data_IF_150304218154
#
_entry.id   IF_150304218154
#
_cell.length_a   1.000
_cell.length_b   1.000
_cell.length_c   1.000
_cell.angle_alpha   90.00
_cell.angle_beta   90.00
_cell.angle_gamma   90.00
#
_symmetry.space_group_name_H-M   'P 1'
#
loop_
_entity.id
_entity.type
_entity.pdbx_description
1 polymer ?
#
# COMPACT_ATOMS: atom_id res chain seq x y z
N UNK A 1 -0.76 6.48 -7.92
CA UNK A 1 -0.86 4.87 -8.49
C UNK A 1 -2.09 4.39 -7.60
N UNK A 2 -2.50 4.61 -6.46
CA UNK A 2 -3.72 4.19 -5.66
C UNK A 2 -4.69 5.21 -5.74
N UNK A 3 -4.92 6.01 -6.40
CA UNK A 3 -5.85 7.28 -6.95
C UNK A 3 -7.60 6.52 -7.04
N UNK A 4 -7.44 5.38 -7.24
CA UNK A 4 -8.96 4.37 -6.91
C UNK A 4 -8.92 3.67 -5.80
N UNK A 5 -8.40 3.43 -4.77
CA UNK A 5 -8.30 2.84 -3.60
C UNK A 5 -8.13 3.98 -2.78
N UNK A 6 -9.49 4.43 -2.30
CA UNK A 6 -10.28 5.51 -1.73
C UNK A 6 -11.40 5.06 -1.14
N UNK A 7 -11.32 5.67 0.24
CA UNK A 7 -12.54 5.13 1.28
C UNK A 7 -13.35 6.07 1.57
N UNK A 8 -14.55 6.28 2.17
CA UNK A 8 -15.44 6.91 2.54
C UNK A 8 -15.66 8.14 1.66
N UNK A 9 -15.83 9.36 2.18
CA UNK A 9 -15.82 10.31 1.84
C UNK A 9 -14.34 11.35 1.11
N UNK A 10 -13.48 10.64 0.90
CA UNK A 10 -12.24 10.90 0.75
C UNK A 10 -12.07 10.87 -0.61
N UNK A 11 -11.42 12.21 -1.82
CA UNK A 11 -11.30 11.88 -2.70
C UNK A 11 -9.71 12.40 -3.17
N UNK A 12 -9.64 11.14 -4.02
CA UNK A 12 -7.75 11.43 -4.80
C UNK A 12 -8.15 12.83 -5.60
N UNK A 13 -7.05 13.61 -5.71
CA UNK A 13 -7.13 15.21 -6.76
C UNK A 13 -5.35 15.17 -6.87
N UNK A 14 -5.56 15.35 -8.16
CA UNK A 14 -4.07 14.99 -9.06
C UNK A 14 -3.68 16.39 -9.06
N UNK A 15 -2.94 17.08 -8.91
CA UNK A 15 -2.06 18.59 -8.40
C UNK A 15 -2.24 19.05 -10.43
N UNK A 16 -2.13 18.13 -11.15
CA UNK A 16 -2.38 18.74 -12.91
C UNK A 16 -3.28 19.17 -13.04
N UNK A 17 -4.64 18.20 -12.30
CA UNK A 17 -6.44 19.30 -12.38
C UNK A 17 -6.65 20.70 -11.90
N UNK A 18 -5.81 21.27 -10.88
CA UNK A 18 -5.85 22.77 -10.09
C UNK A 18 -6.23 23.38 -11.10
N UNK A 19 -5.08 23.80 -11.66
CA UNK A 19 -5.40 25.19 -12.37
C UNK A 19 -4.65 24.20 -13.99
N UNK A 20 -4.66 25.15 -15.06
CA UNK A 20 -3.73 25.55 -16.34
C UNK A 20 -2.26 24.95 -16.03
N UNK A 21 -1.77 26.68 -15.20
CA UNK A 21 -0.32 26.34 -14.62
C UNK A 21 -0.04 25.21 -13.81
N UNK A 22 -0.99 24.40 -13.05
CA UNK A 22 -0.63 23.44 -12.97
C UNK A 22 0.16 22.02 -13.50
N UNK A 23 -1.27 21.97 -14.48
CA UNK A 23 -1.30 21.11 -15.63
C UNK A 23 0.32 21.47 -16.35
N UNK A 24 0.34 22.38 -16.79
CA UNK A 24 2.04 23.19 -17.85
C UNK A 24 3.07 22.82 -17.30
N UNK A 25 3.43 22.26 -15.98
CA UNK A 25 4.36 22.65 -14.95
C UNK A 25 4.29 20.71 -13.73
N UNK A 26 3.43 19.65 -14.54
CA UNK A 26 3.06 18.74 -13.55
C UNK A 26 3.44 17.77 -14.92
N UNK A 27 4.12 16.62 -14.04
CA UNK A 27 4.37 15.43 -14.90
C UNK A 27 3.64 14.43 -13.90
N UNK A 28 3.44 14.09 -14.09
CA UNK A 28 2.13 12.67 -13.62
C UNK A 28 2.61 11.22 -14.35
N UNK A 29 2.69 10.30 -13.37
CA UNK A 29 3.42 9.11 -13.21
C UNK A 29 2.97 8.47 -12.35
N UNK A 30 1.75 7.47 -13.31
CA UNK A 30 1.06 6.51 -12.46
C UNK A 30 0.72 5.26 -13.43
N UNK A 31 0.40 4.14 -12.71
CA UNK A 31 0.63 2.81 -12.83
C UNK A 31 -0.94 1.36 -13.05
N UNK A 32 -1.28 0.82 -13.63
CA UNK A 32 -2.54 0.21 -13.45
C UNK A 32 -1.92 -0.91 -12.27
N UNK A 33 -1.34 -1.26 -11.73
CA UNK A 33 -0.61 -1.83 -11.03
C UNK A 33 -1.53 -2.35 -9.59
N UNK A 34 -1.95 -1.32 -9.28
CA UNK A 34 -2.95 -0.58 -7.88
C UNK A 34 -4.52 -0.70 -7.48
N UNK A 35 -4.74 0.37 -8.52
CA UNK A 35 -5.90 0.30 -9.09
C UNK A 35 -6.54 -0.20 -9.85
N UNK A 36 -6.44 -1.25 -10.48
CA UNK A 36 -6.85 -2.52 -11.52
C UNK A 36 -6.24 -3.85 -11.34
N UNK A 37 -5.52 -3.84 -10.02
CA UNK A 37 -5.19 -5.29 -9.40
C UNK A 37 -3.59 -5.60 -10.78
N UNK A 38 -3.03 -5.28 -11.45
CA UNK A 38 -2.70 -5.72 -12.59
C UNK A 38 -1.00 -5.85 -12.16
N UNK A 39 -0.75 -5.72 -10.81
CA UNK A 39 0.85 -5.59 -10.52
C UNK A 39 1.94 -6.56 -11.63
N UNK A 40 1.14 -8.25 -12.07
CA UNK A 40 1.92 -8.88 -12.69
C UNK A 40 2.24 -8.19 -14.55
N UNK A 41 1.51 -7.45 -14.88
CA UNK A 41 1.41 -7.12 -16.10
C UNK A 41 2.73 -6.27 -16.10
N UNK A 42 3.05 -5.63 -15.24
CA UNK A 42 4.33 -4.63 -15.40
C UNK A 42 4.06 -3.37 -16.02
N UNK A 43 2.73 -2.50 -16.11
CA UNK A 43 2.52 -1.50 -16.96
C UNK A 43 2.24 0.15 -16.18
N UNK A 44 2.75 1.25 -16.64
CA UNK A 44 2.41 2.40 -15.80
C UNK A 44 2.77 3.33 -17.22
N UNK A 45 2.05 4.64 -16.93
CA UNK A 45 2.02 5.51 -17.66
C UNK A 45 2.69 6.90 -17.35
N UNK A 46 2.51 7.54 -18.44
CA UNK A 46 3.07 9.17 -17.74
C UNK A 46 2.37 10.23 -19.01
N UNK A 47 1.47 11.29 -18.06
CA UNK A 47 1.30 12.49 -18.84
C UNK A 47 2.34 13.62 -18.52
N UNK A 48 2.44 14.42 -19.51
CA UNK A 48 3.61 15.75 -19.14
C UNK A 48 3.04 16.52 -20.75
N UNK A 49 4.06 18.03 -20.68
CA UNK A 49 3.76 18.89 -21.68
C UNK A 49 4.49 18.15 -22.65
N UNK A 50 4.37 18.39 -23.95
CA UNK A 50 4.41 17.73 -24.72
C UNK A 50 5.90 17.31 -25.77
N UNK A 51 6.68 17.97 -24.94
CA UNK A 51 8.11 18.13 -25.03
C UNK A 51 8.59 17.69 -24.38
N UNK A 52 8.16 17.22 -23.24
CA UNK A 52 8.74 16.24 -22.51
C UNK A 52 8.37 14.70 -22.69
N UNK A 53 6.87 15.02 -23.13
CA UNK A 53 6.47 13.46 -23.15
C UNK A 53 6.94 12.90 -24.88
N UNK A 54 7.77 14.09 -25.54
CA UNK A 54 8.44 13.35 -26.62
C UNK A 54 9.83 12.96 -26.41
N UNK A 55 10.72 13.73 -25.54
CA UNK A 55 11.77 13.11 -24.59
C UNK A 55 11.81 11.96 -24.06
N UNK A 56 10.49 11.46 -23.22
CA UNK A 56 10.14 10.24 -22.19
C UNK A 56 10.51 9.31 -23.52
N UNK A 57 9.20 9.71 -24.53
CA UNK A 57 9.40 8.45 -25.61
C UNK A 57 10.19 8.24 -26.14
N UNK A 58 11.47 9.01 -26.74
CA UNK A 58 12.86 8.86 -27.46
C UNK A 58 13.64 8.52 -26.46
N UNK A 59 13.84 8.45 -24.74
CA UNK A 59 14.46 7.26 -24.18
C UNK A 59 14.10 6.37 -24.11
N UNK A 60 12.67 6.07 -23.79
CA UNK A 60 11.80 4.98 -23.65
C UNK A 60 12.30 3.74 -24.80
N UNK A 61 12.25 4.49 -26.24
CA UNK A 61 12.33 3.73 -27.93
C UNK A 61 13.62 3.37 -27.83
N UNK A 62 14.49 3.82 -27.01
CA UNK A 62 16.68 3.72 -26.95
C UNK A 62 16.52 2.55 -26.17
N UNK A 63 15.90 2.69 -24.99
CA UNK A 63 15.93 1.85 -23.84
C UNK A 63 15.36 0.27 -24.05
N UNK A 64 13.79 0.34 -24.22
CA UNK A 64 13.56 -0.41 -24.56
C UNK A 64 12.35 -1.03 -25.18
N UNK A 65 12.29 0.06 -26.22
CA UNK A 65 11.51 0.16 -27.38
C UNK A 65 10.02 0.63 -27.43
N UNK A 66 9.08 -0.24 -26.59
CA UNK A 66 7.90 0.27 -25.90
C UNK A 66 7.72 -0.54 -24.85
N UNK A 67 6.65 -0.46 -23.89
CA UNK A 67 5.59 -1.68 -23.66
C UNK A 67 5.42 -2.56 -24.69
N UNK A 68 5.25 -3.67 -24.12
CA UNK A 68 4.65 -5.07 -24.65
C UNK A 68 2.95 -4.47 -25.19
N UNK A 69 2.70 -4.66 -26.09
CA UNK A 69 1.51 -4.31 -27.14
C UNK A 69 0.20 -4.99 -26.74
N UNK A 70 0.06 -5.74 -26.45
CA UNK A 70 -1.17 -6.47 -25.76
C UNK A 70 -1.31 -6.19 -24.54
N UNK A 71 -0.41 -5.51 -24.07
CA UNK A 71 -0.45 -5.45 -22.07
C UNK A 71 -1.04 -3.79 -22.41
N UNK A 72 -0.67 -2.95 -23.72
CA UNK A 72 -1.16 -2.16 -23.95
C UNK A 72 -2.63 -1.53 -23.95
N UNK A 73 -3.38 -2.72 -24.73
CA UNK A 73 -4.46 -3.00 -25.19
C UNK A 73 -5.15 -3.15 -23.83
N UNK A 74 -4.97 -4.56 -22.99
CA UNK A 74 -5.26 -4.88 -21.48
C UNK A 74 -5.30 -3.51 -20.56
N UNK A 75 -4.57 -2.21 -20.59
CA UNK A 75 -4.68 -1.21 -19.89
C UNK A 75 -5.57 -0.68 -20.47
N UNK A 76 -5.68 -0.12 -21.57
CA UNK A 76 -6.82 0.54 -22.07
C UNK A 76 -8.13 0.07 -21.81
N UNK A 77 -8.58 -1.52 -22.00
CA UNK A 77 -9.75 -2.18 -21.88
C UNK A 77 -10.21 -1.64 -19.94
N UNK A 78 -8.96 -2.20 -19.49
CA UNK A 78 -8.97 -1.96 -17.95
C UNK A 78 -9.48 -0.61 -17.42
N UNK A 79 -9.10 0.81 -18.33
CA UNK A 79 -9.07 1.83 -17.95
C UNK A 79 -10.61 2.33 -18.28
N UNK A 80 -11.13 1.87 -19.65
CA UNK A 80 -12.53 1.98 -20.21
C UNK A 80 -13.91 0.91 -19.88
N UNK A 81 -13.29 -0.25 -18.51
CA UNK A 81 -14.73 -1.37 -18.95
C UNK A 81 -14.77 -1.75 -17.50
N UNK A 82 -13.72 -1.27 -16.91
CA UNK A 82 -13.24 -1.82 -15.62
C UNK A 82 -13.74 -0.85 -14.14
N UNK A 83 -14.65 0.09 -14.60
CA UNK A 83 -14.88 1.22 -12.93
C UNK A 83 -15.44 0.16 -11.84
N UNK A 84 -16.81 -0.89 -12.44
CA UNK A 84 -17.73 -1.27 -11.47
C UNK A 84 -16.42 -2.89 -10.80
N UNK A 85 -15.86 -3.51 -11.28
CA UNK A 85 -14.91 -3.96 -10.81
C UNK A 85 -13.81 -3.67 -9.86
N UNK A 86 -13.38 -2.11 -10.03
CA UNK A 86 -12.89 -1.58 -9.33
C UNK A 86 -13.77 -0.96 -7.96
N UNK A 87 -14.49 -0.81 -8.62
CA UNK A 87 -15.87 -0.40 -6.88
C UNK A 87 -15.88 -1.54 -6.14
N UNK A 88 -16.03 -2.71 -6.67
CA UNK A 88 -16.13 -3.87 -6.21
C UNK A 88 -15.27 -4.47 -5.09
N UNK A 89 -13.68 -4.01 -5.52
CA UNK A 89 -12.22 -4.51 -4.99
C UNK A 89 -12.63 -3.18 -3.59
N UNK A 90 -12.58 -1.92 -4.06
CA UNK A 90 -12.86 -1.10 -3.01
C UNK A 90 -13.46 -0.94 -1.70
N UNK A 91 -14.52 -1.69 -2.32
CA UNK A 91 -16.05 -1.66 -0.89
C UNK A 91 -14.80 -3.41 -0.12
N UNK A 92 -14.33 -4.22 -0.92
CA UNK A 92 -13.67 -5.30 -0.35
C UNK A 92 -12.71 -4.93 0.42
N UNK A 93 -11.64 -4.51 -0.08
CA UNK A 93 -10.81 -3.37 0.82
C UNK A 93 -10.43 -2.22 1.74
N UNK A 94 -12.10 -2.16 2.09
CA UNK A 94 -12.37 -1.13 3.00
C UNK A 94 -13.07 -1.95 3.77
N UNK A 95 -13.60 -3.44 3.96
CA UNK A 95 -14.31 -4.03 4.94
C UNK A 95 -12.84 -4.49 5.44
N UNK A 96 -11.54 -4.90 5.11
CA UNK A 96 -10.90 -5.44 5.81
C UNK A 96 -10.01 -4.48 6.08
N UNK A 97 -9.69 -3.13 5.72
CA UNK A 97 -9.33 -2.36 6.54
C UNK A 97 -10.17 -1.94 7.37
N UNK A 98 -11.23 -1.87 7.90
CA UNK A 98 -12.48 -1.49 9.06
C UNK A 98 -11.49 -2.62 9.96
N UNK A 99 -11.51 -3.99 9.53
CA UNK A 99 -11.39 -4.83 10.26
C UNK A 99 -10.14 -5.07 10.95
N UNK A 100 -8.99 -4.87 10.03
CA UNK A 100 -7.82 -4.81 10.43
C UNK A 100 -7.20 -4.11 11.62
N UNK A 101 -7.81 -2.42 11.07
CA UNK A 101 -7.67 -1.19 11.61
C UNK A 101 -8.34 -1.50 13.54
N UNK A 102 -9.65 -2.06 13.56
CA UNK A 102 -10.33 -2.38 14.64
C UNK A 102 -9.66 -3.40 15.51
N UNK A 103 -8.92 -4.78 15.10
CA UNK A 103 -8.05 -5.21 15.61
C UNK A 103 -7.01 -5.10 16.28
N UNK A 104 -6.10 -4.22 15.55
CA UNK A 104 -5.15 -3.79 15.79
C UNK A 104 -4.93 -2.44 16.77
N UNK A 105 -6.03 -1.64 16.97
CA UNK A 105 -6.38 -1.07 17.65
C UNK A 105 -6.88 -1.56 18.91
N UNK A 106 -7.09 -2.68 19.00
CA UNK A 106 -7.70 -3.77 20.41
C UNK A 106 -6.46 -4.07 20.75
N UNK A 107 -5.35 -4.59 20.18
CA UNK A 107 -4.21 -5.14 21.07
C UNK A 107 -3.48 -4.25 21.94
N UNK A 108 -2.96 -4.49 23.07
CA UNK A 108 -2.39 -3.49 24.06
C UNK A 108 -0.86 -3.20 23.44
N UNK A 109 -1.05 -1.87 23.93
CA UNK A 109 0.44 -0.84 23.23
C UNK A 109 0.32 -0.98 21.72
N UNK A 110 -0.82 -0.89 20.76
CA UNK A 110 -0.68 -0.59 19.45
C UNK A 110 -1.58 0.63 19.42
N UNK A 111 -1.25 1.53 18.77
CA UNK A 111 -2.19 3.33 18.38
C UNK A 111 -1.67 2.87 16.57
N UNK A 112 -3.03 2.96 16.22
CA UNK A 112 -2.93 3.35 14.63
C UNK A 112 -3.84 4.56 14.24
N UNK A 113 -3.61 5.19 12.83
CA UNK A 113 -4.80 6.20 12.40
C UNK A 113 -5.28 5.39 11.40
N UNK A 114 -6.80 5.50 11.33
CA UNK A 114 -7.65 4.61 10.12
C UNK A 114 -6.55 5.91 9.04
N UNK A 115 -6.93 4.93 7.55
CA UNK A 115 -6.51 5.48 6.54
C UNK A 115 -7.65 5.33 5.65
N UNK A 116 -7.69 7.01 4.63
CA UNK A 116 -8.06 7.19 3.53
C UNK A 116 -7.92 6.84 2.45
N UNK A 117 -7.14 6.14 2.53
CA UNK A 117 -6.86 5.41 0.69
C UNK A 117 -5.44 4.12 0.92
N UNK A 118 -5.05 3.61 -0.21
CA UNK A 118 -4.35 2.42 -0.10
C UNK A 118 -4.96 1.30 0.31
N UNK A 119 -3.88 0.34 0.82
CA UNK A 119 -4.08 -0.98 0.98
C UNK A 119 -3.41 -1.50 2.94
N UNK A 120 -2.62 -0.18 3.24
CA UNK A 120 -1.54 -0.71 4.58
C UNK A 120 -2.15 0.38 5.54
N UNK A 121 -2.10 -0.24 6.73
CA UNK A 121 -1.87 0.40 8.06
C UNK A 121 -0.67 1.04 8.38
N UNK A 122 -0.29 1.76 8.91
CA UNK A 122 0.73 1.97 9.84
C UNK A 122 0.74 2.12 11.31
N UNK A 123 0.30 1.30 12.09
CA UNK A 123 0.25 0.98 13.27
C UNK A 123 1.22 1.34 14.24
N UNK A 124 1.56 2.32 15.06
CA UNK A 124 2.59 2.25 16.07
C UNK A 124 2.90 1.11 17.07
N UNK A 125 3.88 0.70 17.19
CA UNK A 125 4.35 -0.22 17.85
C UNK A 125 5.44 -0.17 18.92
N UNK A 126 6.12 1.11 19.14
CA UNK A 126 7.26 1.93 19.88
C UNK A 126 7.01 1.27 21.44
N UNK A 127 5.35 1.03 22.30
CA UNK A 127 5.34 0.36 23.17
C UNK A 127 6.32 -0.98 23.60
N UNK A 128 6.67 -1.74 22.07
CA UNK A 128 7.47 -2.96 22.79
C UNK A 128 8.78 -2.52 22.71
N UNK A 129 9.07 -1.44 22.17
CA UNK A 129 10.45 -1.05 22.11
C UNK A 129 10.98 -1.09 24.01
N UNK A 130 12.46 -1.65 23.85
CA UNK A 130 12.82 -1.98 25.12
C UNK A 130 12.69 -2.79 25.92
N UNK A 131 11.51 -3.36 25.45
CA UNK A 131 10.91 -4.84 26.51
C UNK A 131 11.55 -6.21 25.53
N UNK A 132 11.64 -7.20 26.65
CA UNK A 132 11.89 -8.25 26.39
C UNK A 132 11.06 -9.92 25.85
N UNK A 133 11.57 -10.76 24.79
CA UNK A 133 11.01 -11.88 24.63
C UNK A 133 12.21 -13.04 24.63
N UNK A 134 11.93 -14.18 25.09
CA UNK A 134 12.91 -15.07 24.80
C UNK A 134 14.29 -14.81 25.08
N UNK A 135 14.63 -13.88 25.88
CA UNK A 135 15.78 -13.71 26.58
C UNK A 135 16.42 -12.34 25.29
N UNK A 136 15.68 -12.28 24.42
CA UNK A 136 16.14 -11.24 23.51
C UNK A 136 15.53 -9.64 23.83
N UNK A 137 15.63 -8.58 23.64
CA UNK A 137 15.35 -7.30 23.90
C UNK A 137 15.08 -6.48 22.11
N UNK A 138 13.72 -6.59 22.36
CA UNK A 138 12.79 -5.85 21.01
C UNK A 138 13.36 -4.10 20.66
N UNK A 139 14.36 -3.72 20.24
CA UNK A 139 15.06 -2.48 20.40
C UNK A 139 14.14 -1.22 18.89
N UNK A 140 13.68 -1.80 17.87
CA UNK A 140 13.06 -1.28 16.67
C UNK A 140 12.26 -1.82 16.07
N UNK A 141 11.83 -1.54 15.17
CA UNK A 141 10.95 -2.18 14.02
C UNK A 141 11.48 -3.25 13.23
N UNK A 142 12.42 -3.09 13.00
CA UNK A 142 13.52 -4.54 12.79
C UNK A 142 13.21 -5.44 13.75
N UNK A 143 13.27 -5.31 14.98
CA UNK A 143 13.30 -6.78 15.93
C UNK A 143 12.11 -6.77 15.97
N UNK A 144 11.03 -6.35 16.39
CA UNK A 144 9.51 -6.06 16.16
C UNK A 144 9.32 -7.07 15.20
N UNK A 145 9.60 -6.66 13.79
CA UNK A 145 9.12 -7.71 12.57
C UNK A 145 9.57 -9.31 12.55
N UNK A 146 10.79 -9.07 13.00
CA UNK A 146 11.64 -10.36 13.35
C UNK A 146 10.59 -10.95 14.35
N UNK A 147 10.84 -10.77 14.99
CA UNK A 147 10.01 -11.16 16.36
C UNK A 147 8.62 -11.74 15.86
N UNK A 148 8.08 -10.98 15.15
CA UNK A 148 6.53 -11.42 14.77
C UNK A 148 6.83 -12.60 13.56
N UNK A 149 7.50 -12.20 12.95
CA UNK A 149 7.76 -13.31 11.69
C UNK A 149 8.04 -14.92 12.55
N UNK A 150 8.90 -14.78 13.56
CA UNK A 150 9.23 -16.06 13.81
C UNK A 150 8.62 -16.59 14.66
N UNK A 151 7.95 -15.52 15.66
CA UNK A 151 7.05 -16.59 16.74
C UNK A 151 5.59 -16.45 15.94
N UNK A 152 4.78 -15.62 14.91
CA UNK A 152 3.70 -15.46 14.56
C UNK A 152 3.57 -16.26 13.34
N UNK A 153 4.30 -15.99 12.41
CA UNK A 153 4.46 -16.55 11.69
C UNK A 153 3.67 -15.28 9.77
N UNK A 154 3.90 -14.31 10.78
CA UNK A 154 3.35 -13.47 9.60
C UNK A 154 4.55 -12.16 9.20
N UNK A 155 4.12 -11.68 8.32
CA UNK A 155 5.23 -10.80 7.42
C UNK A 155 4.80 -9.66 7.38
N UNK A 156 5.27 -8.41 8.03
CA UNK A 156 4.97 -6.88 8.34
C UNK A 156 6.26 -6.60 7.95
N UNK A 157 6.26 -5.19 7.37
CA UNK A 157 7.48 -4.27 7.30
C UNK A 157 7.50 -3.35 8.10
N UNK A 158 9.51 -3.13 8.46
CA UNK A 158 9.33 -2.28 9.34
C UNK A 158 9.66 -0.89 9.15
N UNK A 159 8.76 0.32 9.71
CA UNK A 159 8.24 1.52 9.38
C UNK A 159 9.84 2.40 9.34
N UNK A 160 10.69 1.90 9.79
CA UNK A 160 11.60 2.57 9.76
C UNK A 160 12.24 2.84 8.38
N UNK A 161 11.53 1.97 7.49
CA UNK A 161 11.96 1.92 6.22
C UNK A 161 11.17 3.11 5.09
N UNK A 162 10.38 3.43 5.89
CA UNK A 162 9.50 4.44 5.65
C UNK A 162 9.66 5.67 6.14
N UNK A 163 10.80 5.56 6.61
CA UNK A 163 10.64 7.39 8.09
C UNK A 163 9.81 7.06 9.04
N UNK A 164 9.44 6.18 9.37
CA UNK A 164 8.39 5.89 10.61
C UNK A 164 8.87 4.58 11.64
N UNK A 165 10.27 4.79 12.33
CA UNK A 165 10.82 3.50 13.44
C UNK A 165 9.98 3.57 14.47
N UNK A 166 8.90 4.57 14.71
CA UNK A 166 8.11 4.03 15.57
C UNK A 166 6.90 2.65 15.25
N UNK A 167 6.95 2.72 13.65
CA UNK A 167 5.71 1.98 13.29
C UNK A 167 6.55 0.58 12.56
N UNK A 168 4.94 -0.40 11.96
CA UNK A 168 5.30 -1.40 11.32
C UNK A 168 4.23 -0.97 10.20
N UNK A 169 4.07 -0.98 9.01
CA UNK A 169 3.47 -0.98 7.92
C UNK A 169 2.57 -2.87 7.95
N UNK A 170 1.17 -2.92 7.88
CA UNK A 170 0.86 -4.10 7.48
C UNK A 170 -0.20 -3.91 6.07
N UNK A 171 0.00 -4.74 5.40
CA UNK A 171 -0.90 -4.77 4.15
C UNK A 171 -2.46 -6.03 4.43
N UNK A 172 -3.86 -5.50 4.24
CA UNK A 172 -4.39 -5.86 4.19
C UNK A 172 -5.44 -6.63 2.99
N UNK A 173 -4.40 -6.65 1.92
CA UNK A 173 -4.56 -7.61 0.34
C UNK A 173 -4.77 -9.03 0.71
N UNK A 174 -4.59 -9.65 1.54
CA UNK A 174 -5.60 -11.02 1.91
C UNK A 174 -6.56 -11.45 1.77
N UNK A 175 -7.06 -12.12 1.53
CA UNK A 175 -8.24 -12.33 2.43
C UNK A 175 -8.83 -12.54 3.44
N UNK A 176 -10.15 -12.18 3.68
CA UNK A 176 -10.51 -12.11 5.10
C UNK A 176 -9.85 -13.03 6.22
N UNK A 177 -10.71 -14.37 5.71
CA UNK A 177 -10.03 -15.20 6.70
C UNK A 177 -8.09 -15.47 6.73
N UNK A 178 -7.66 -15.41 6.27
CA UNK A 178 -6.13 -15.35 6.35
C UNK A 178 -5.73 -13.59 6.88
N UNK A 179 -6.44 -12.64 7.23
CA UNK A 179 -6.21 -11.84 7.34
C UNK A 179 -6.30 -11.70 9.39
N UNK A 180 -7.67 -12.44 9.46
CA UNK A 180 -8.34 -12.95 10.64
C UNK A 180 -6.89 -13.92 11.43
N UNK A 181 -6.56 -14.92 10.82
CA UNK A 181 -5.66 -16.10 11.03
C UNK A 181 -4.65 -14.82 11.36
N UNK A 182 -3.93 -14.04 10.69
CA UNK A 182 -2.79 -13.33 11.02
C UNK A 182 -2.70 -12.27 12.36
N UNK A 183 -3.47 -11.52 12.36
CA UNK A 183 -3.78 -11.09 13.55
C UNK A 183 -4.23 -11.64 14.87
N UNK A 184 -5.19 -13.04 14.97
CA UNK A 184 -4.99 -13.74 15.81
C UNK A 184 -3.57 -14.59 15.89
N UNK A 185 -3.12 -14.69 15.70
CA UNK A 185 -1.29 -15.18 15.89
C UNK A 185 -0.55 -14.30 16.35
N UNK A 186 -0.43 -13.01 15.75
CA UNK A 186 0.06 -11.47 16.16
C UNK A 186 -0.24 -10.97 17.69
N UNK A 187 -1.41 -11.42 18.17
CA UNK A 187 -2.01 -11.22 19.15
C UNK A 187 -1.36 -11.84 20.21
N UNK A 188 -1.19 -13.06 20.27
CA UNK A 188 -0.88 -14.11 20.82
C UNK A 188 0.82 -14.33 21.15
N UNK A 189 1.05 -13.87 19.71
CA UNK A 189 2.86 -13.39 20.22
C UNK A 189 2.83 -12.16 21.03
N UNK A 190 2.26 -11.26 21.08
CA UNK A 190 1.99 -9.93 21.73
C UNK A 190 2.05 -9.70 23.06
N UNK A 191 1.37 -10.77 23.38
CA UNK A 191 0.86 -11.40 24.76
C UNK A 191 2.04 -11.76 25.29
N UNK A 192 3.13 -12.63 24.76
CA UNK A 192 4.57 -12.98 25.22
C UNK A 192 5.42 -12.01 25.71
N UNK A 193 5.15 -10.79 25.13
CA UNK A 193 6.54 -9.98 25.48
C UNK A 193 6.27 -9.08 26.79
N UNK A 194 7.39 -9.03 27.53
CA UNK A 194 7.18 -8.79 29.16
C UNK A 194 8.06 -7.35 29.23
#
# INVERSE_FOLDING_TARGET
VYEKLVYGDAKHVCISSLSKEAYEHTIVINGMSKAFAMTGWRIGYSAAPADIAHGLKDIQGHTTSNGVTFIQWAAIAALENCDDDVAYMVEEYKKRRDYTFNRLTAMRGITCKNVDGAFYLLPDVSYYYGRTVNGKEIKDSFDFCSYILDEAHVAIVPGAAFNAPEGVRVAYTNSMDKIVEALDRMEKALAKIQ
#
